data_IF_763035105849
#
_entry.id   IF_763035105849
#
_cell.length_a   1.000
_cell.length_b   1.000
_cell.length_c   1.000
_cell.angle_alpha   90.00
_cell.angle_beta   90.00
_cell.angle_gamma   90.00
#
_symmetry.space_group_name_H-M   'P 1'
#
loop_
_entity.id
_entity.type
_entity.pdbx_description
1 polymer ?
#
# COMPACT_ATOMS: atom_id res chain seq x y z
N UNK A 1 -3.33 -11.91 -29.30
CA UNK A 1 -2.88 -11.40 -27.92
C UNK A 1 -1.51 -12.69 -27.24
N UNK A 2 -0.87 -11.58 -27.12
CA UNK A 2 0.85 -12.43 -27.03
C UNK A 2 0.46 -12.19 -25.33
N UNK A 3 1.89 -13.20 -24.75
CA UNK A 3 1.86 -13.59 -23.04
C UNK A 3 2.23 -12.47 -22.74
N UNK A 4 3.01 -11.70 -23.11
CA UNK A 4 3.70 -10.65 -22.61
C UNK A 4 2.68 -9.31 -22.22
N UNK A 5 1.58 -9.01 -22.97
CA UNK A 5 0.91 -8.10 -22.70
C UNK A 5 0.07 -8.36 -21.93
N UNK A 6 -0.64 -9.87 -21.72
CA UNK A 6 -1.22 -10.63 -20.40
C UNK A 6 -0.08 -10.36 -19.01
N UNK A 7 1.20 -10.19 -19.57
CA UNK A 7 1.97 -10.28 -18.13
C UNK A 7 2.03 -8.88 -18.05
N UNK A 8 1.94 -7.91 -18.65
CA UNK A 8 2.29 -6.58 -18.19
C UNK A 8 0.68 -6.46 -17.46
N UNK A 9 -0.35 -6.68 -18.02
CA UNK A 9 -1.86 -6.20 -17.58
C UNK A 9 -1.89 -7.11 -15.83
N UNK A 10 -1.02 -8.42 -16.31
CA UNK A 10 -1.25 -8.50 -14.19
C UNK A 10 -0.26 -7.96 -13.39
N UNK A 11 0.63 -7.34 -14.44
CA UNK A 11 1.47 -6.90 -13.32
C UNK A 11 1.32 -5.46 -12.76
N UNK A 12 0.71 -4.56 -14.07
CA UNK A 12 -0.58 -3.59 -13.33
C UNK A 12 -1.42 -3.61 -12.38
N UNK A 13 -2.07 -4.91 -12.39
CA UNK A 13 -3.57 -5.10 -11.36
C UNK A 13 -2.87 -5.21 -10.36
N UNK A 14 -1.76 -5.84 -9.76
CA UNK A 14 -0.87 -6.16 -8.87
C UNK A 14 -0.57 -5.11 -8.10
N UNK A 15 0.12 -4.43 -8.47
CA UNK A 15 0.87 -2.85 -8.50
C UNK A 15 -0.52 -1.74 -7.98
N UNK A 16 -1.74 -2.02 -8.62
CA UNK A 16 -2.93 -1.57 -8.44
C UNK A 16 -3.59 -2.11 -7.07
N UNK A 17 -3.61 -3.33 -7.21
CA UNK A 17 -4.08 -3.59 -5.71
C UNK A 17 -3.28 -3.39 -4.52
N UNK A 18 -2.14 -3.68 -4.45
CA UNK A 18 -0.87 -3.27 -3.38
C UNK A 18 -1.11 -2.14 -3.00
N UNK A 19 -0.87 -1.02 -4.35
CA UNK A 19 -1.65 0.43 -3.59
C UNK A 19 -2.83 0.41 -3.15
N UNK A 20 -3.78 -0.31 -3.74
CA UNK A 20 -4.91 -0.10 -2.79
C UNK A 20 -5.11 -0.32 -1.36
N UNK A 21 -4.62 -1.34 -0.77
CA UNK A 21 -4.19 -1.95 0.10
C UNK A 21 -3.53 -1.07 1.39
N UNK A 22 -2.36 -0.80 0.57
CA UNK A 22 -1.56 0.24 1.15
C UNK A 22 -2.07 1.46 1.57
N UNK A 23 -2.65 2.01 0.44
CA UNK A 23 -3.72 3.22 1.19
C UNK A 23 -4.95 2.64 2.49
N UNK A 24 -5.77 1.88 2.40
CA UNK A 24 -6.54 1.32 3.05
C UNK A 24 -5.72 1.20 4.76
N UNK A 25 -4.78 0.46 4.38
CA UNK A 25 -3.72 0.14 5.74
C UNK A 25 -3.36 1.68 6.59
N UNK A 26 -2.81 2.62 5.77
CA UNK A 26 -2.76 3.73 6.11
C UNK A 26 -4.18 4.64 7.06
N UNK A 27 -4.73 4.76 6.02
CA UNK A 27 -6.20 5.12 6.69
C UNK A 27 -6.57 4.38 8.10
N UNK A 28 -6.37 2.84 7.94
CA UNK A 28 -7.09 2.21 9.41
C UNK A 28 -5.92 2.65 10.38
N UNK A 29 -4.72 2.76 10.20
CA UNK A 29 -3.64 3.25 10.71
C UNK A 29 -3.70 4.24 11.28
N UNK A 30 -4.18 5.44 10.90
CA UNK A 30 -4.14 6.69 11.60
C UNK A 30 -5.72 6.45 12.41
N UNK A 31 -6.59 5.46 11.22
CA UNK A 31 -8.12 5.38 12.63
C UNK A 31 -7.24 4.92 13.97
N UNK A 32 -6.52 4.04 14.02
CA UNK A 32 -6.25 3.60 15.32
C UNK A 32 -5.55 4.30 15.98
N UNK A 33 -4.51 5.36 15.27
CA UNK A 33 -3.54 6.49 16.44
C UNK A 33 -4.36 6.50 17.08
N UNK A 34 -5.55 7.13 15.96
CA UNK A 34 -6.35 8.62 16.77
C UNK A 34 -7.25 7.91 17.92
N UNK A 35 -7.71 6.49 17.68
CA UNK A 35 -8.43 5.92 19.03
C UNK A 35 -7.91 5.66 19.81
N UNK A 36 -6.39 5.79 19.96
CA UNK A 36 -5.06 5.33 20.84
C UNK A 36 -4.84 3.62 21.20
N UNK A 37 -5.33 3.08 19.93
CA UNK A 37 -4.80 1.12 19.58
C UNK A 37 -3.31 1.47 19.27
N UNK A 38 -2.97 2.21 18.89
CA UNK A 38 -1.77 2.13 18.95
C UNK A 38 -1.02 3.47 19.11
N UNK A 39 0.64 3.36 19.67
CA UNK A 39 1.73 4.14 19.40
C UNK A 39 2.02 4.90 18.31
N UNK A 40 2.45 6.08 18.35
CA UNK A 40 2.72 7.20 17.08
C UNK A 40 3.92 6.53 16.97
N UNK A 41 4.97 5.97 17.68
CA UNK A 41 5.62 5.05 16.83
C UNK A 41 5.38 3.87 16.28
N UNK A 42 4.33 3.32 16.06
CA UNK A 42 3.96 1.99 15.67
C UNK A 42 2.88 2.63 14.29
N UNK A 43 2.61 3.79 14.27
CA UNK A 43 2.24 4.15 13.10
C UNK A 43 2.85 4.99 12.61
N UNK A 44 3.90 5.76 13.24
CA UNK A 44 4.88 5.97 11.67
C UNK A 44 5.28 4.94 10.84
N UNK A 45 6.02 3.90 11.96
CA UNK A 45 6.39 2.25 11.02
C UNK A 45 5.04 1.74 10.09
N UNK A 46 4.13 1.83 10.27
CA UNK A 46 3.15 1.27 9.04
C UNK A 46 3.42 2.22 8.55
N UNK A 47 3.04 3.53 8.54
CA UNK A 47 3.79 4.71 7.53
C UNK A 47 4.90 4.67 6.42
N UNK A 48 5.84 4.32 6.82
CA UNK A 48 7.00 4.61 6.20
C UNK A 48 7.18 3.03 5.37
N UNK A 49 6.28 1.77 5.71
CA UNK A 49 6.33 0.63 4.88
C UNK A 49 5.16 0.56 3.85
N UNK A 50 4.07 1.60 4.22
CA UNK A 50 2.79 1.64 3.27
C UNK A 50 3.61 2.78 1.72
N UNK A 51 3.85 3.83 2.67
CA UNK A 51 4.87 4.54 1.62
C UNK A 51 5.59 4.50 0.98
N UNK A 52 6.71 2.87 1.56
CA UNK A 52 7.62 2.69 0.74
C UNK A 52 6.70 1.78 -0.56
N UNK A 53 5.93 0.94 -0.39
CA UNK A 53 4.75 -0.03 -1.02
C UNK A 53 4.22 0.86 -2.45
N UNK A 54 3.69 2.13 -1.81
CA UNK A 54 2.97 2.92 -2.88
C UNK A 54 4.37 3.67 -4.05
N UNK A 55 5.41 4.43 -3.53
CA UNK A 55 6.60 4.24 -4.36
C UNK A 55 6.97 3.54 -5.25
N UNK A 56 6.97 1.98 -4.66
CA UNK A 56 7.37 1.12 -5.72
C UNK A 56 6.33 0.40 -6.48
N UNK A 57 5.21 1.08 -6.24
CA UNK A 57 3.89 0.79 -7.24
C UNK A 57 3.76 1.92 -8.77
N UNK A 58 4.56 2.99 -8.10
CA UNK A 58 4.94 4.20 -8.80
C UNK A 58 5.66 4.40 -9.67
N UNK A 59 7.04 3.64 -9.45
CA UNK A 59 8.22 3.55 -10.05
C UNK A 59 8.03 2.65 -11.55
#
# INVERSE_FOLDING_TARGET
MTAAVTLKALEANRMFTDLKDAEARLEQASRDLKAGVIDEATFQRETDICVKIIRASQD
#
